data_IF_511197442342
#
_entry.id   IF_511197442342
#
_cell.length_a   1.000
_cell.length_b   1.000
_cell.length_c   1.000
_cell.angle_alpha   90.00
_cell.angle_beta   90.00
_cell.angle_gamma   90.00
#
_symmetry.space_group_name_H-M   'P 1'
#
loop_
_entity.id
_entity.type
_entity.pdbx_description
1 polymer ?
#
# COMPACT_ATOMS: atom_id res chain seq x y z
N UNK A 1 -9.44 18.77 -7.71
CA UNK A 1 -9.29 17.69 -7.01
C UNK A 1 -8.43 17.25 -7.16
N UNK A 2 -7.40 17.28 -6.43
CA UNK A 2 -5.80 16.69 -6.92
C UNK A 2 -5.35 15.26 -5.40
N UNK A 3 -4.49 14.70 -5.79
CA UNK A 3 -3.63 13.01 -5.29
C UNK A 3 -2.28 13.44 -5.34
N UNK A 4 -1.77 13.68 -4.43
CA UNK A 4 -0.03 14.33 -4.61
C UNK A 4 0.14 13.39 -3.58
N UNK A 5 1.17 11.94 -4.24
CA UNK A 5 1.73 11.23 -3.67
C UNK A 5 3.37 11.22 -3.08
N UNK A 6 3.84 11.34 -2.34
CA UNK A 6 5.06 11.15 -1.89
C UNK A 6 5.25 10.23 -0.89
N UNK A 7 6.30 9.37 -1.62
CA UNK A 7 6.84 8.34 -0.55
C UNK A 7 8.44 7.99 -1.24
N UNK A 8 8.99 7.18 -0.25
CA UNK A 8 10.30 7.04 -0.67
C UNK A 8 10.12 4.93 -0.47
N UNK A 9 10.05 4.43 -1.77
CA UNK A 9 10.15 3.18 -1.62
C UNK A 9 10.85 2.06 -0.56
N UNK A 10 9.80 1.66 0.27
CA UNK A 10 10.62 0.43 0.75
C UNK A 10 11.78 -0.68 0.67
N UNK A 11 12.22 -0.58 0.96
CA UNK A 11 13.42 -1.94 0.78
C UNK A 11 13.55 -2.86 1.88
N UNK A 12 12.70 -3.90 1.67
CA UNK A 12 12.79 -4.68 2.11
C UNK A 12 13.84 -6.25 1.85
N UNK A 13 14.67 -6.29 3.07
CA UNK A 13 15.78 -6.94 2.33
C UNK A 13 15.17 -8.45 2.96
N UNK A 14 15.53 -9.66 2.33
CA UNK A 14 15.49 -10.97 3.01
C UNK A 14 16.59 -11.68 3.22
N UNK A 15 17.53 -11.52 3.91
CA UNK A 15 18.84 -12.04 4.38
C UNK A 15 18.79 -13.42 4.56
N UNK A 16 18.25 -13.78 6.09
CA UNK A 16 18.15 -14.68 6.80
C UNK A 16 16.58 -15.28 6.92
N UNK A 17 16.54 -16.83 7.67
CA UNK A 17 15.50 -17.40 7.14
C UNK A 17 14.34 -16.39 8.31
N UNK A 18 14.71 -15.76 9.00
CA UNK A 18 13.89 -14.91 10.20
C UNK A 18 13.38 -14.12 9.62
N UNK A 19 13.93 -13.92 8.64
CA UNK A 19 13.46 -12.18 7.64
C UNK A 19 11.66 -12.38 6.84
N UNK A 20 11.67 -14.23 6.94
CA UNK A 20 10.35 -14.41 5.60
C UNK A 20 9.38 -15.12 6.75
N UNK A 21 9.55 -15.31 8.13
CA UNK A 21 9.16 -15.76 9.52
C UNK A 21 8.03 -14.60 10.46
N UNK A 22 8.76 -13.33 10.02
CA UNK A 22 8.27 -12.24 10.35
C UNK A 22 7.67 -11.23 9.67
N UNK A 23 6.16 -10.75 9.94
CA UNK A 23 5.89 -9.65 8.82
C UNK A 23 7.13 -8.36 9.11
N UNK A 24 6.94 -7.41 7.78
CA UNK A 24 7.72 -6.95 7.44
C UNK A 24 7.01 -5.16 6.86
N UNK A 25 7.16 -4.15 8.25
CA UNK A 25 6.33 -3.41 8.48
C UNK A 25 7.57 -1.50 8.10
N UNK A 26 7.06 -0.83 6.54
CA UNK A 26 7.99 0.25 6.29
C UNK A 26 7.22 1.50 6.77
N UNK A 27 7.02 2.03 8.21
CA UNK A 27 6.62 2.71 8.54
C UNK A 27 6.28 4.17 7.84
N UNK A 28 5.18 5.03 8.16
CA UNK A 28 5.03 6.13 7.12
C UNK A 28 5.51 6.25 5.58
N UNK A 29 5.91 4.94 5.03
CA UNK A 29 6.47 4.69 3.44
C UNK A 29 5.93 6.18 2.29
N UNK A 30 4.59 6.05 2.35
CA UNK A 30 4.09 6.41 1.39
C UNK A 30 2.96 7.85 2.15
N UNK A 31 2.92 9.15 1.99
CA UNK A 31 2.50 10.44 2.11
C UNK A 31 1.33 10.41 1.23
N UNK A 32 -0.26 10.77 1.16
CA UNK A 32 -0.64 11.21 0.51
C UNK A 32 -1.11 12.31 0.73
N UNK A 33 -1.33 13.26 -0.04
CA UNK A 33 -1.93 15.12 0.01
C UNK A 33 -3.24 14.93 -0.65
N UNK A 34 -4.01 15.00 -0.24
CA UNK A 34 -5.68 15.31 -0.91
C UNK A 34 -6.12 16.58 -0.75
N UNK A 35 -6.42 17.12 -1.87
CA UNK A 35 -7.10 18.44 -2.24
C UNK A 35 -8.26 18.43 -2.72
N UNK A 36 -9.43 18.15 -1.81
CA UNK A 36 -11.03 18.20 -2.28
C UNK A 36 -11.77 19.48 -2.24
N UNK A 37 -11.23 21.01 -2.15
CA UNK A 37 -11.87 21.57 -1.68
C UNK A 37 -13.44 21.40 -1.05
N UNK A 38 -13.16 21.16 0.00
CA UNK A 38 -14.23 20.75 1.64
C UNK A 38 -15.49 20.35 0.48
N UNK A 39 -15.34 18.77 -0.28
CA UNK A 39 -15.90 17.71 -1.18
C UNK A 39 -15.64 16.64 -0.40
N UNK A 40 -16.77 15.80 0.10
CA UNK A 40 -16.13 14.26 0.51
C UNK A 40 -15.62 13.60 -0.94
N UNK A 41 -14.61 12.18 -0.23
CA UNK A 41 -14.22 11.68 -1.29
C UNK A 41 -13.58 10.18 -0.96
N UNK A 42 -13.39 9.21 -1.84
CA UNK A 42 -12.69 8.08 -1.32
C UNK A 42 -11.97 7.84 -2.02
N UNK A 43 -10.93 7.40 -1.83
CA UNK A 43 -9.13 6.82 -2.17
C UNK A 43 -9.33 5.37 -2.29
N UNK A 44 -9.13 4.66 -2.98
CA UNK A 44 -8.76 3.17 -3.63
C UNK A 44 -7.58 2.82 -4.03
N UNK A 45 -6.77 1.83 -3.74
CA UNK A 45 -5.75 0.69 -3.86
C UNK A 45 -6.34 -0.09 -4.98
N UNK A 46 -4.91 -0.42 -5.60
CA UNK A 46 -4.70 -1.61 -6.08
C UNK A 46 -3.40 -1.54 -6.72
N UNK A 47 -2.98 -3.32 -6.72
CA UNK A 47 -1.61 -3.25 -7.73
C UNK A 47 -1.97 -2.68 -9.12
N UNK A 48 -0.86 -3.06 -9.85
CA UNK A 48 -0.40 -2.34 -11.10
C UNK A 48 0.16 -4.05 -12.09
N UNK A 49 -0.76 -4.76 -11.65
CA UNK A 49 -0.71 -6.56 -12.17
C UNK A 49 -0.03 -7.21 -10.81
N UNK A 50 0.34 -8.52 -11.22
CA UNK A 50 1.05 -9.65 -10.06
C UNK A 50 2.58 -9.21 -9.71
N UNK A 51 2.66 -9.44 -8.66
CA UNK A 51 3.38 -9.48 -7.79
C UNK A 51 4.45 -10.28 -8.18
N UNK A 52 5.73 -10.52 -8.54
CA UNK A 52 6.69 -11.40 -9.03
C UNK A 52 8.23 -11.18 -8.34
N UNK A 53 8.65 -12.04 -8.25
CA UNK A 53 10.20 -12.28 -7.93
C UNK A 53 10.94 -12.36 -9.29
N UNK A 54 12.15 -11.64 -8.68
CA UNK A 54 12.98 -12.02 -9.96
C UNK A 54 13.26 -13.52 -11.02
N UNK A 55 12.99 -14.36 -10.41
CA UNK A 55 12.95 -15.23 -10.95
C UNK A 55 11.54 -15.80 -12.01
N UNK A 56 10.29 -14.52 -11.46
CA UNK A 56 9.30 -14.36 -12.45
C UNK A 56 7.78 -15.43 -11.72
N UNK A 57 8.60 -15.75 -10.31
CA UNK A 57 7.46 -16.29 -9.56
C UNK A 57 6.56 -15.18 -9.28
N UNK A 58 5.12 -15.91 -9.25
CA UNK A 58 3.76 -15.07 -8.55
C UNK A 58 4.00 -15.23 -7.25
N UNK A 59 4.21 -13.90 -6.60
CA UNK A 59 3.64 -14.12 -5.19
C UNK A 59 1.92 -13.42 -4.92
N UNK A 60 1.49 -14.13 -3.96
CA UNK A 60 0.13 -13.91 -3.85
C UNK A 60 0.07 -12.81 -3.13
N UNK A 61 -1.09 -11.44 -3.99
CA UNK A 61 -0.78 -9.64 -3.41
C UNK A 61 -1.78 -9.71 -2.12
N UNK A 62 -2.47 -10.17 -1.58
CA UNK A 62 -2.84 -10.18 -0.75
C UNK A 62 -1.95 -10.44 0.73
N UNK A 63 -0.64 -11.00 0.54
CA UNK A 63 0.29 -10.90 1.08
C UNK A 63 1.27 -9.58 1.45
N UNK A 64 0.86 -8.21 0.86
CA UNK A 64 1.32 -7.37 0.58
C UNK A 64 0.27 -6.50 0.77
N UNK A 65 0.32 -5.32 1.59
CA UNK A 65 -0.71 -4.57 2.45
C UNK A 65 -0.57 -2.99 2.98
N UNK A 66 -1.48 -2.16 2.86
CA UNK A 66 -1.39 -0.95 2.85
C UNK A 66 -1.82 -0.39 3.98
N UNK A 67 -2.01 0.21 4.98
CA UNK A 67 -3.18 0.80 6.20
C UNK A 67 -2.18 2.54 6.70
N UNK A 68 -3.34 2.69 7.01
CA UNK A 68 -2.83 4.46 7.16
C UNK A 68 -2.09 4.23 8.97
N UNK A 69 -1.10 4.76 8.90
CA UNK A 69 -0.30 4.69 10.28
C UNK A 69 -1.14 5.01 11.37
N UNK A 70 -1.16 4.14 12.27
CA UNK A 70 -1.14 3.98 13.72
C UNK A 70 -2.94 3.42 13.29
N UNK A 71 -3.07 3.19 12.74
CA UNK A 71 -4.29 1.85 12.17
C UNK A 71 -4.31 0.78 12.34
N UNK A 72 -5.23 -0.38 12.78
CA UNK A 72 -4.60 -1.50 12.91
C UNK A 72 -5.83 -2.25 11.61
N UNK A 73 -6.41 -1.69 10.91
CA UNK A 73 -6.92 -2.35 9.50
C UNK A 73 -5.72 -2.33 8.65
N UNK A 74 -5.39 -3.30 7.90
CA UNK A 74 -4.62 -3.60 6.58
C UNK A 74 -5.58 -3.95 5.55
N UNK A 75 -5.52 -3.18 4.21
CA UNK A 75 -6.20 -3.45 3.08
C UNK A 75 -4.85 -4.10 2.20
N UNK A 76 -5.55 -5.38 1.83
CA UNK A 76 -4.20 -6.04 1.15
C UNK A 76 -4.37 -5.31 -0.46
N UNK A 77 -3.31 -5.86 -1.26
CA UNK A 77 -3.27 -5.49 -2.50
C UNK A 77 -4.32 -6.58 -3.08
N UNK A 78 -4.56 -6.21 -4.91
CA UNK A 78 -5.44 -6.77 -5.63
C UNK A 78 -5.04 -6.05 -7.12
N UNK A 79 -4.46 -6.51 -7.63
CA UNK A 79 -4.59 -6.42 -8.94
C UNK A 79 -6.24 -6.32 -9.78
N UNK A 80 -6.74 -7.20 -9.67
CA UNK A 80 -8.06 -7.25 -10.58
C UNK A 80 -9.29 -6.32 -9.42
N UNK A 81 -8.94 -5.95 -8.28
CA UNK A 81 -10.33 -5.01 -7.63
C UNK A 81 -9.59 -3.63 -6.93
N UNK A 82 -10.35 -2.61 -7.09
CA UNK A 82 -9.87 -1.77 -6.44
C UNK A 82 -10.26 -1.73 -4.87
N UNK A 83 -9.63 -1.77 -4.02
CA UNK A 83 -9.71 -1.61 -2.81
C UNK A 83 -10.25 -0.48 -1.84
N UNK A 84 -10.81 -0.35 -0.89
CA UNK A 84 -11.55 1.43 -0.40
C UNK A 84 -9.91 0.99 0.45
N UNK A 85 -9.37 2.31 0.74
CA UNK A 85 -8.60 2.66 1.76
C UNK A 85 -9.11 3.94 2.81
N UNK A 86 -9.40 4.76 1.60
CA UNK A 86 -9.86 5.99 2.60
C UNK A 86 -11.34 6.38 2.56
N UNK A 87 -12.23 6.88 3.09
CA UNK A 87 -13.80 7.53 2.90
C UNK A 87 -14.06 8.24 4.13
N UNK A 88 -14.11 9.54 3.16
CA UNK A 88 -14.80 10.84 3.67
C UNK A 88 -16.08 10.80 3.40
N UNK A 89 -16.65 11.32 3.55
CA UNK A 89 -18.42 12.04 3.59
C UNK A 89 -18.03 13.29 3.48
N UNK A 90 -16.96 13.95 4.25
CA UNK A 90 -16.89 15.69 4.28
C UNK A 90 -15.76 15.75 4.31
N UNK A 91 -14.98 16.47 3.98
CA UNK A 91 -13.26 17.12 4.26
C UNK A 91 -13.77 18.62 4.46
N UNK A 92 -13.58 18.68 5.39
CA UNK A 92 -13.72 20.20 6.16
C UNK A 92 -12.44 21.34 6.33
N UNK A 93 -11.17 20.79 5.94
CA UNK A 93 -10.04 21.25 5.49
C UNK A 93 -9.72 21.57 4.18
N UNK A 94 -9.35 22.04 3.49
CA UNK A 94 -8.47 22.43 2.00
C UNK A 94 -7.68 21.52 1.83
N UNK A 95 -6.76 20.83 2.15
CA UNK A 95 -5.60 19.86 2.43
C UNK A 95 -5.87 18.60 3.30
N UNK A 96 -5.92 17.64 2.99
CA UNK A 96 -5.72 16.71 4.49
C UNK A 96 -4.07 15.66 3.96
N UNK A 97 -3.85 15.23 5.17
CA UNK A 97 -2.50 14.47 4.99
C UNK A 97 -3.03 12.99 5.25
N UNK A 98 -2.53 11.88 4.43
CA UNK A 98 -2.31 10.94 5.35
C UNK A 98 -0.99 10.46 5.56
N UNK A 99 -0.51 9.66 6.26
CA UNK A 99 0.70 9.03 6.49
C UNK A 99 0.29 7.05 6.29
N UNK A 100 0.80 6.63 5.25
CA UNK A 100 0.33 4.85 5.15
C UNK A 100 1.55 4.07 5.56
N UNK A 101 1.67 3.12 6.09
CA UNK A 101 2.57 1.85 6.07
C UNK A 101 2.35 1.02 5.49
N UNK A 102 3.74 0.47 4.57
CA UNK A 102 3.62 -0.91 3.54
C UNK A 102 4.09 -1.47 4.85
N UNK A 103 3.20 -3.19 4.61
CA UNK A 103 3.34 -4.41 4.74
C UNK A 103 3.40 -5.51 4.20
N UNK A 104 4.11 -6.56 4.20
CA UNK A 104 4.59 -7.45 3.74
C UNK A 104 4.15 -8.07 5.22
N UNK A 105 3.11 -9.53 4.60
CA UNK A 105 3.27 -10.62 5.68
C UNK A 105 4.01 -11.76 5.72
N UNK A 106 4.35 -12.27 6.42
CA UNK A 106 5.35 -13.80 6.35
C UNK A 106 5.17 -14.30 4.92
N UNK A 107 6.58 -14.04 4.24
CA UNK A 107 6.62 -15.33 3.06
C UNK A 107 6.52 -16.38 3.07
N UNK A 108 7.75 -16.68 4.50
CA UNK A 108 8.04 -18.08 4.75
C UNK A 108 9.19 -18.90 3.77
N UNK A 109 9.23 -20.74 3.39
CA UNK A 109 10.34 -20.85 2.76
C UNK A 109 9.50 -20.91 1.10
N UNK A 110 8.38 -20.37 1.05
CA UNK A 110 7.31 -20.66 -0.51
C UNK A 110 7.99 -19.73 -1.43
N UNK A 111 9.02 -18.80 -1.39
CA UNK A 111 9.25 -17.75 -2.50
C UNK A 111 10.95 -17.51 -2.53
N UNK A 112 11.30 -17.06 -3.67
CA UNK A 112 12.37 -17.10 -3.90
C UNK A 112 13.25 -16.02 -3.06
N UNK A 113 14.42 -15.65 -2.80
CA UNK A 113 14.99 -14.55 -2.06
C UNK A 113 15.19 -13.36 -3.07
N UNK A 114 15.07 -12.11 -2.68
CA UNK A 114 15.56 -11.38 -3.15
C UNK A 114 14.65 -10.10 -2.96
N UNK A 115 14.53 -8.75 -3.52
CA UNK A 115 13.94 -7.62 -4.24
C UNK A 115 12.74 -7.69 -4.65
N UNK A 116 11.69 -7.04 -3.95
CA UNK A 116 10.33 -7.58 -5.06
C UNK A 116 10.36 -5.59 -5.37
N UNK A 117 9.45 -5.90 -6.51
CA UNK A 117 8.70 -4.37 -7.19
C UNK A 117 7.91 -4.58 -7.11
N UNK A 118 6.92 -3.84 -6.20
CA UNK A 118 5.40 -3.60 -6.36
C UNK A 118 5.05 -2.43 -6.81
N UNK A 119 3.94 -1.92 -7.75
CA UNK A 119 3.55 -0.71 -7.84
C UNK A 119 2.13 -0.90 -7.76
N UNK A 120 1.78 0.86 -7.06
CA UNK A 120 0.14 0.84 -6.23
C UNK A 120 0.27 1.91 -7.13
N UNK A 121 -1.49 2.16 -7.76
CA UNK A 121 -2.25 2.73 -8.32
C UNK A 121 -3.13 3.01 -6.81
N UNK A 122 -3.24 4.79 -7.21
CA UNK A 122 -4.12 5.22 -5.95
C UNK A 122 -5.12 5.48 -6.70
N UNK A 123 -6.32 5.88 -6.45
CA UNK A 123 -7.63 6.30 -7.25
C UNK A 123 -8.32 7.35 -6.79
N UNK A 124 -8.40 8.46 -6.59
CA UNK A 124 -8.96 9.20 -5.71
C UNK A 124 -10.33 9.72 -6.32
N UNK A 125 -11.34 9.22 -5.82
CA UNK A 125 -12.94 9.75 -6.39
C UNK A 125 -13.88 10.43 -5.57
N UNK A 126 -14.67 11.68 -6.36
CA UNK A 126 -15.25 12.61 -5.73
C UNK A 126 -16.62 11.68 -5.04
N UNK A 127 -17.47 11.99 -3.91
CA UNK A 127 -18.70 11.75 -3.44
C UNK A 127 -20.01 11.93 -3.85
#
# INVERSE_FOLDING_TARGET
MSLDIIGTPPDFNYNTISDYETPKIANNAIRIDVDTKKTGYQIYIRSDGPIKTSSGQSIPESKFGIRIHNTIQVVPLSSTNDALLISLDKNDKDVESYYLDFIVSPLYYDYDPGSYIVNILFTLTKN
#
